data_IF_960656284019
#
_entry.id   IF_960656284019
#
_cell.length_a   1.000
_cell.length_b   1.000
_cell.length_c   1.000
_cell.angle_alpha   90.00
_cell.angle_beta   90.00
_cell.angle_gamma   90.00
#
_symmetry.space_group_name_H-M   'P 1'
#
loop_
_entity.id
_entity.type
_entity.pdbx_description
1 polymer ?
#
# COMPACT_ATOMS: atom_id res chain seq x y z
N UNK A 1 -27.41 -2.88 22.60
CA UNK A 1 -27.78 -1.79 23.01
C UNK A 1 -26.99 -0.64 22.73
N UNK A 2 -27.52 0.27 21.90
CA UNK A 2 -27.13 1.53 21.71
C UNK A 2 -27.53 2.35 22.95
N UNK A 3 -26.68 3.52 23.12
CA UNK A 3 -26.26 4.65 23.58
C UNK A 3 -26.04 5.68 23.29
N UNK A 4 -26.74 6.95 23.48
CA UNK A 4 -26.93 7.96 22.40
C UNK A 4 -26.50 9.20 23.21
N UNK A 5 -25.61 9.84 23.59
CA UNK A 5 -24.68 10.91 24.58
C UNK A 5 -24.72 12.20 23.87
N UNK A 6 -25.30 13.46 24.05
CA UNK A 6 -25.11 14.59 23.98
C UNK A 6 -23.81 14.72 24.35
N UNK A 7 -22.64 15.47 23.93
CA UNK A 7 -21.20 15.68 24.50
C UNK A 7 -21.50 17.92 24.61
N UNK A 8 -20.49 17.91 25.46
CA UNK A 8 -20.45 19.71 25.79
C UNK A 8 -20.43 20.14 24.55
N UNK A 9 -19.26 19.77 23.21
CA UNK A 9 -19.41 20.56 22.20
C UNK A 9 -20.53 20.53 21.48
N UNK A 10 -21.67 19.87 21.94
CA UNK A 10 -22.77 20.25 20.97
C UNK A 10 -22.89 19.37 20.02
N UNK A 11 -22.21 18.16 20.30
CA UNK A 11 -22.51 16.99 19.39
C UNK A 11 -23.01 15.70 20.10
N UNK A 12 -22.88 14.65 19.22
CA UNK A 12 -23.85 13.70 19.71
C UNK A 12 -23.24 12.26 19.59
N UNK A 13 -22.33 11.19 20.42
CA UNK A 13 -22.13 10.30 20.42
C UNK A 13 -22.42 9.15 20.93
N UNK A 14 -22.74 8.46 19.56
CA UNK A 14 -23.38 7.00 19.46
C UNK A 14 -22.15 5.80 19.75
N UNK A 15 -22.75 5.04 21.23
CA UNK A 15 -21.98 4.27 21.53
C UNK A 15 -22.98 2.37 21.45
N UNK A 16 -22.42 1.58 20.60
CA UNK A 16 -23.03 0.16 20.29
C UNK A 16 -22.29 -0.73 21.21
N UNK A 17 -23.12 -1.55 21.99
CA UNK A 17 -22.34 -2.65 22.40
C UNK A 17 -23.45 -3.86 22.99
N UNK A 18 -22.68 -5.07 22.08
CA UNK A 18 -23.32 -6.33 21.24
C UNK A 18 -22.61 -7.61 21.81
N UNK A 19 -22.87 -8.40 23.27
CA UNK A 19 -22.25 -9.73 23.14
C UNK A 19 -21.08 -10.20 22.23
N UNK A 20 -20.50 -10.54 21.95
CA UNK A 20 -19.29 -11.16 21.32
C UNK A 20 -18.58 -10.32 20.33
N UNK A 21 -18.98 -9.05 20.72
CA UNK A 21 -18.38 -7.87 19.33
C UNK A 21 -17.87 -6.53 20.39
N UNK A 22 -16.60 -5.77 20.27
CA UNK A 22 -16.09 -4.77 20.79
C UNK A 22 -17.32 -3.79 21.07
N UNK A 23 -17.17 -3.31 21.50
CA UNK A 23 -17.32 -1.93 21.94
C UNK A 23 -17.17 -0.68 20.46
N UNK A 24 -18.27 -0.05 20.13
CA UNK A 24 -17.81 0.37 18.90
C UNK A 24 -18.86 2.14 19.40
N UNK A 25 -18.00 3.14 18.79
CA UNK A 25 -18.24 4.26 19.48
C UNK A 25 -17.50 5.63 17.73
N UNK A 26 -18.94 6.29 18.15
CA UNK A 26 -18.71 7.31 16.86
C UNK A 26 -19.27 8.53 16.94
N UNK A 27 -19.06 9.87 16.40
CA UNK A 27 -19.77 10.82 17.07
C UNK A 27 -20.38 11.44 16.00
N UNK A 28 -21.15 12.11 15.96
CA UNK A 28 -21.72 12.47 14.92
C UNK A 28 -22.68 14.06 15.32
N UNK A 29 -23.32 15.43 14.36
CA UNK A 29 -23.39 16.22 14.15
C UNK A 29 -24.64 16.30 14.92
N UNK A 30 -25.54 15.39 14.46
CA UNK A 30 -26.94 15.27 14.41
C UNK A 30 -27.11 14.04 15.52
N UNK A 31 -28.46 14.13 16.08
CA UNK A 31 -28.86 13.26 17.12
C UNK A 31 -29.19 12.54 16.09
N UNK A 32 -30.05 12.51 14.64
CA UNK A 32 -30.57 11.76 14.01
C UNK A 32 -30.02 11.30 13.31
N UNK A 33 -28.27 11.29 12.87
CA UNK A 33 -27.68 10.42 12.33
C UNK A 33 -26.41 9.90 13.27
N UNK A 34 -26.51 9.46 14.56
CA UNK A 34 -25.95 9.11 15.33
C UNK A 34 -26.84 7.95 15.46
N UNK A 35 -28.47 8.12 15.77
CA UNK A 35 -30.08 7.24 15.72
C UNK A 35 -29.69 6.33 14.61
N UNK A 36 -29.93 6.48 13.11
CA UNK A 36 -29.47 6.13 12.01
C UNK A 36 -28.14 4.82 12.28
N UNK A 37 -26.95 5.54 12.26
CA UNK A 37 -25.83 5.11 12.47
C UNK A 37 -26.24 3.44 13.54
N UNK A 38 -26.45 3.85 15.03
CA UNK A 38 -26.56 3.22 15.93
C UNK A 38 -27.38 1.40 15.21
N UNK A 39 -28.59 1.97 14.48
CA UNK A 39 -29.61 1.23 14.18
C UNK A 39 -29.06 0.25 12.56
N UNK A 40 -28.30 0.98 11.90
CA UNK A 40 -27.96 0.10 10.88
C UNK A 40 -26.32 -0.85 11.76
N UNK A 41 -25.80 -0.68 12.34
CA UNK A 41 -24.49 -1.14 12.93
C UNK A 41 -25.30 -2.16 13.73
N UNK A 42 -25.93 -2.18 14.93
CA UNK A 42 -26.95 -3.39 15.10
C UNK A 42 -27.40 -4.25 14.45
N UNK A 43 -28.11 -3.67 13.06
CA UNK A 43 -28.37 -4.43 12.22
C UNK A 43 -27.33 -5.82 11.40
N UNK A 44 -26.67 -4.82 10.99
CA UNK A 44 -25.16 -5.20 10.37
C UNK A 44 -24.23 -6.66 11.29
N UNK A 45 -24.56 -6.02 13.02
CA UNK A 45 -24.16 -7.04 14.17
C UNK A 45 -25.22 -8.37 14.18
N UNK A 46 -26.42 -8.15 13.81
CA UNK A 46 -27.23 -9.20 13.49
C UNK A 46 -27.34 -10.14 12.83
N UNK A 47 -26.85 -9.31 11.25
CA UNK A 47 -26.95 -10.45 9.85
C UNK A 47 -25.57 -10.72 10.01
N UNK A 48 -24.72 -10.68 10.62
CA UNK A 48 -23.15 -11.40 11.10
C UNK A 48 -22.37 -10.54 9.70
N UNK A 49 -22.83 -9.02 8.66
CA UNK A 49 -22.43 -8.90 7.98
C UNK A 49 -21.63 -7.35 8.12
N UNK A 50 -21.43 -7.07 9.54
CA UNK A 50 -20.24 -6.06 10.55
C UNK A 50 -18.93 -5.61 10.54
N UNK A 51 -18.41 -5.14 9.53
CA UNK A 51 -17.31 -5.03 9.17
C UNK A 51 -16.67 -3.83 9.66
N UNK A 52 -15.69 -3.95 10.84
CA UNK A 52 -15.14 -3.25 11.65
C UNK A 52 -14.15 -1.72 10.70
N UNK A 53 -14.79 -1.06 10.15
CA UNK A 53 -14.01 0.06 9.20
C UNK A 53 -12.91 1.11 9.61
N UNK A 54 -13.71 1.38 11.13
CA UNK A 54 -12.81 1.99 11.72
C UNK A 54 -11.39 2.42 11.47
N UNK A 55 -10.62 0.81 11.59
CA UNK A 55 -9.00 0.81 11.13
C UNK A 55 -8.39 0.97 9.51
N UNK A 56 -9.30 1.03 8.90
CA UNK A 56 -8.51 1.56 7.55
C UNK A 56 -9.09 3.22 7.08
N UNK A 57 -10.26 3.77 8.07
CA UNK A 57 -9.93 4.97 8.16
C UNK A 57 -9.43 6.09 8.31
N UNK A 58 -8.53 5.13 9.24
CA UNK A 58 -8.19 6.15 10.15
C UNK A 58 -6.40 5.81 9.62
N UNK A 59 -6.23 4.53 9.16
CA UNK A 59 -5.00 4.42 8.84
C UNK A 59 -4.13 4.77 7.47
N UNK A 60 -3.68 6.05 7.01
CA UNK A 60 -3.14 6.31 6.12
C UNK A 60 -1.92 5.17 5.38
N UNK A 61 -1.82 5.04 4.02
CA UNK A 61 -1.19 4.46 3.56
C UNK A 61 0.19 4.47 3.82
N UNK A 62 0.44 5.91 3.84
CA UNK A 62 1.80 6.16 4.40
C UNK A 62 2.33 5.40 5.67
N UNK A 63 1.06 5.56 6.97
CA UNK A 63 0.99 4.85 7.85
C UNK A 63 1.41 3.05 7.46
N UNK A 64 0.47 2.73 6.81
CA UNK A 64 0.59 1.28 6.29
C UNK A 64 1.82 0.77 5.46
N UNK A 65 2.16 1.55 4.78
CA UNK A 65 3.78 0.87 4.36
C UNK A 65 4.81 1.05 5.11
N UNK A 66 4.87 2.09 6.28
CA UNK A 66 5.83 1.94 7.37
C UNK A 66 5.97 0.46 8.05
N UNK A 67 4.64 0.70 8.10
CA UNK A 67 4.29 -0.59 9.37
C UNK A 67 4.83 -1.88 8.25
N UNK A 68 4.40 -1.97 6.95
CA UNK A 68 4.78 -2.84 6.60
C UNK A 68 6.57 -2.90 6.70
N UNK A 69 6.93 -2.33 5.82
CA UNK A 69 8.55 -1.84 5.92
C UNK A 69 9.29 -2.50 7.54
N UNK A 70 8.62 -2.32 8.35
CA UNK A 70 9.03 -3.12 9.70
C UNK A 70 8.56 -4.48 9.89
N UNK A 71 7.52 -4.70 9.73
CA UNK A 71 6.97 -6.02 9.84
C UNK A 71 7.31 -7.57 9.22
N UNK A 72 6.89 -7.06 7.70
CA UNK A 72 7.23 -7.67 6.73
C UNK A 72 8.43 -7.71 5.80
N UNK A 73 9.32 -6.75 5.46
CA UNK A 73 9.68 -6.60 4.80
C UNK A 73 11.55 -7.19 5.79
N UNK A 74 11.49 -7.16 6.81
CA UNK A 74 13.07 -8.33 7.35
C UNK A 74 12.83 -9.36 7.33
N UNK A 75 11.66 -10.05 6.87
CA UNK A 75 11.66 -11.09 6.77
C UNK A 75 12.39 -12.20 5.10
N UNK A 76 12.34 -10.82 3.79
CA UNK A 76 12.77 -11.02 2.70
C UNK A 76 14.30 -10.55 2.80
N UNK A 77 14.70 -11.33 1.86
CA UNK A 77 15.92 -11.26 1.24
C UNK A 77 16.61 -9.62 1.14
N UNK A 78 17.79 -8.96 2.05
CA UNK A 78 18.47 -7.86 2.25
C UNK A 78 18.19 -6.67 0.75
N UNK A 79 18.52 -7.31 -0.45
CA UNK A 79 18.45 -6.29 -1.73
C UNK A 79 16.84 -6.48 -2.13
N UNK A 80 15.87 -7.24 -1.59
CA UNK A 80 14.45 -7.16 -1.80
C UNK A 80 14.10 -5.81 -0.84
N UNK A 81 14.39 -5.94 0.90
CA UNK A 81 14.15 -5.12 1.67
C UNK A 81 14.65 -3.16 1.05
N UNK A 82 15.76 -3.14 0.33
CA UNK A 82 16.36 -1.96 -0.37
C UNK A 82 15.63 -1.31 -1.23
N UNK A 83 15.09 -2.25 -2.11
CA UNK A 83 14.06 -1.78 -3.52
C UNK A 83 12.80 -1.69 -2.77
N UNK A 84 12.52 -2.53 -1.77
CA UNK A 84 10.95 -2.28 -1.45
C UNK A 84 10.91 -0.65 -0.72
N UNK A 85 11.76 -0.72 -0.47
CA UNK A 85 12.12 0.67 1.01
C UNK A 85 12.10 1.72 -0.43
N UNK A 86 12.79 1.95 -1.23
CA UNK A 86 12.70 2.65 -2.45
C UNK A 86 11.30 2.52 -3.27
N UNK A 87 11.27 1.73 -3.66
CA UNK A 87 9.03 1.52 -3.78
C UNK A 87 7.99 2.46 -2.72
N UNK A 88 8.39 1.75 -1.74
CA UNK A 88 7.68 2.37 -0.25
C UNK A 88 7.56 3.98 -0.72
N UNK A 89 8.51 4.77 -0.64
CA UNK A 89 8.95 5.98 -0.58
C UNK A 89 8.02 6.65 -1.99
N UNK A 90 8.49 6.22 -3.18
CA UNK A 90 7.36 6.63 -4.11
C UNK A 90 6.27 6.56 -4.11
N UNK A 91 5.66 5.77 -3.53
CA UNK A 91 4.18 5.52 -3.07
C UNK A 91 3.58 6.12 -2.28
N UNK A 92 4.62 6.65 -0.73
CA UNK A 92 4.14 7.43 0.28
C UNK A 92 4.16 8.58 -0.52
N UNK A 93 4.98 9.28 -1.53
CA UNK A 93 5.05 10.93 -1.82
C UNK A 93 3.79 11.12 -2.92
N UNK A 94 3.39 10.09 -3.50
CA UNK A 94 2.05 10.17 -4.44
C UNK A 94 0.67 9.87 -3.62
N UNK A 95 1.23 8.90 -3.02
CA UNK A 95 -0.51 8.05 -2.14
C UNK A 95 -0.15 8.26 -0.69
N UNK A 96 0.29 8.69 -0.11
CA UNK A 96 0.47 8.61 1.36
C UNK A 96 -0.22 9.14 2.00
N UNK A 97 -0.87 10.45 1.65
CA UNK A 97 -1.53 11.43 2.20
C UNK A 97 -3.33 10.31 2.01
N UNK A 98 -3.69 9.15 1.70
CA UNK A 98 -5.15 8.76 1.48
C UNK A 98 -5.12 7.71 2.75
N UNK A 99 -6.69 7.63 2.98
CA UNK A 99 -6.56 6.72 4.16
C UNK A 99 -6.25 5.95 3.31
N UNK A 100 -6.85 4.28 3.86
CA UNK A 100 -6.26 2.99 3.10
C UNK A 100 -8.08 2.98 2.74
N UNK A 101 -9.13 3.31 3.12
CA UNK A 101 -10.40 3.52 3.16
C UNK A 101 -11.10 3.87 1.91
N UNK A 102 -10.07 5.42 1.40
CA UNK A 102 -10.47 6.41 0.94
C UNK A 102 -9.63 5.84 -0.99
N UNK A 103 -8.62 5.50 -0.45
CA UNK A 103 -8.42 4.55 -2.15
C UNK A 103 -9.22 4.09 -2.71
N UNK A 104 -9.34 4.76 -4.70
CA UNK A 104 -9.88 3.84 -5.44
C UNK A 104 -9.43 3.04 -6.41
N UNK A 105 -9.32 1.85 -7.38
CA UNK A 105 -8.71 1.68 -7.77
C UNK A 105 -8.80 2.39 -8.97
N UNK A 106 -9.50 3.43 -9.14
CA UNK A 106 -8.49 4.73 -9.73
C UNK A 106 -8.10 5.92 -9.87
N UNK A 107 -7.94 5.81 -8.39
CA UNK A 107 -6.96 6.88 -8.29
C UNK A 107 -5.38 5.72 -8.05
N UNK A 108 -5.15 4.40 -7.83
CA UNK A 108 -4.15 3.66 -8.33
C UNK A 108 -4.19 3.49 -9.75
N UNK A 109 -4.99 3.42 -10.79
CA UNK A 109 -4.76 3.46 -12.09
C UNK A 109 -4.07 4.95 -12.78
N UNK A 110 -4.57 6.26 -12.21
CA UNK A 110 -4.23 7.38 -12.37
C UNK A 110 -2.60 7.46 -11.92
N UNK A 111 -2.05 6.96 -10.37
CA UNK A 111 -1.00 6.59 -9.88
C UNK A 111 -0.10 6.03 -10.79
N UNK A 112 -0.38 4.82 -11.60
CA UNK A 112 0.27 4.18 -12.73
C UNK A 112 0.27 5.41 -13.99
N UNK A 113 -0.59 5.54 -14.38
CA UNK A 113 -0.05 6.63 -15.83
C UNK A 113 0.21 7.37 -15.27
N UNK A 114 0.18 8.76 -14.65
CA UNK A 114 1.51 9.41 -13.88
C UNK A 114 3.20 9.07 -13.72
N UNK A 115 3.21 7.95 -13.30
CA UNK A 115 4.58 7.14 -13.01
C UNK A 115 4.80 6.57 -14.79
N UNK A 116 4.05 6.38 -14.99
CA UNK A 116 4.79 6.03 -16.63
C UNK A 116 5.07 6.72 -17.67
N UNK A 117 4.43 8.49 -17.05
CA UNK A 117 4.51 9.33 -18.27
C UNK A 117 5.83 10.13 -17.50
N UNK A 118 6.33 10.00 -15.99
CA UNK A 118 7.17 10.66 -15.58
C UNK A 118 8.18 9.94 -15.86
N UNK A 119 9.65 11.14 -15.76
CA UNK A 119 10.78 10.97 -16.49
C UNK A 119 12.12 10.92 -15.49
N UNK A 120 12.21 9.73 -15.35
CA UNK A 120 13.88 9.19 -13.87
C UNK A 120 14.52 10.14 -14.72
N UNK A 121 15.65 10.21 -13.42
CA UNK A 121 17.09 11.36 -13.28
C UNK A 121 17.84 10.69 -14.24
N UNK A 122 17.94 9.93 -15.36
CA UNK A 122 18.66 9.39 -16.66
C UNK A 122 17.98 10.23 -17.33
N UNK A 123 16.65 10.78 -17.34
CA UNK A 123 16.14 11.48 -18.43
C UNK A 123 15.42 10.71 -19.46
N UNK A 124 15.22 9.40 -18.73
CA UNK A 124 14.45 8.17 -19.78
C UNK A 124 12.96 8.16 -18.96
N UNK A 125 11.95 7.95 -19.65
CA UNK A 125 10.72 7.31 -18.89
C UNK A 125 10.59 5.75 -17.90
N UNK A 126 9.64 6.17 -17.06
CA UNK A 126 10.12 5.58 -15.87
C UNK A 126 9.23 3.63 -16.63
N UNK A 127 10.95 2.60 -16.71
CA UNK A 127 10.29 1.57 -17.11
C UNK A 127 9.14 0.98 -16.04
N UNK A 128 8.04 0.46 -16.96
CA UNK A 128 7.44 -0.45 -16.92
C UNK A 128 7.26 -1.50 -15.80
N UNK A 129 7.91 -2.61 -15.33
CA UNK A 129 8.86 -3.25 -14.83
C UNK A 129 8.64 -2.65 -13.52
N UNK A 130 9.28 -1.22 -13.21
CA UNK A 130 9.46 -0.39 -12.08
C UNK A 130 8.08 -0.23 -11.67
N UNK A 131 6.89 0.41 -12.12
CA UNK A 131 5.56 0.49 -11.64
C UNK A 131 4.90 -0.80 -11.73
N UNK A 132 5.28 -1.70 -12.14
CA UNK A 132 4.71 -3.41 -11.68
C UNK A 132 5.33 -3.36 -10.65
N UNK A 133 6.71 -3.47 -9.91
CA UNK A 133 7.18 -4.00 -8.69
C UNK A 133 6.53 -2.90 -7.87
N UNK A 134 5.71 -1.38 -7.99
CA UNK A 134 5.45 -0.63 -7.58
C UNK A 134 4.00 -1.04 -6.63
N UNK A 135 3.44 -1.21 -7.76
CA UNK A 135 1.94 -2.66 -7.54
C UNK A 135 2.30 -3.39 -6.84
N UNK A 136 3.33 -4.25 -7.67
CA UNK A 136 3.53 -5.62 -6.13
C UNK A 136 3.20 -5.43 -4.93
N UNK A 137 4.33 -4.81 -4.57
CA UNK A 137 4.21 -4.22 -3.34
C UNK A 137 2.94 -3.59 -2.80
N UNK A 138 2.29 -2.66 -3.52
CA UNK A 138 0.70 -2.15 -2.64
C UNK A 138 -0.02 -3.37 -3.04
N UNK A 139 0.03 -4.21 -3.79
CA UNK A 139 -0.81 -5.55 -3.74
C UNK A 139 -0.71 -6.36 -2.48
N UNK A 140 0.60 -6.91 -1.78
CA UNK A 140 0.96 -7.61 -0.82
C UNK A 140 1.04 -6.65 0.09
N UNK A 141 0.66 -5.42 0.25
CA UNK A 141 0.10 -4.51 1.17
C UNK A 141 -1.39 -4.91 1.93
N UNK A 142 -2.06 -4.63 0.62
CA UNK A 142 -3.14 -4.74 0.72
C UNK A 142 -3.99 -6.50 1.23
N UNK A 143 -2.87 -7.33 0.83
CA UNK A 143 -2.89 -8.92 1.03
C UNK A 143 -2.90 -8.98 2.69
N UNK A 144 -1.57 -8.50 3.16
CA UNK A 144 -1.10 -8.09 4.81
C UNK A 144 -1.96 -7.64 5.47
N UNK A 145 -2.99 -6.76 5.13
CA UNK A 145 -3.89 -5.22 5.58
C UNK A 145 -4.95 -6.23 6.24
N UNK A 146 -5.64 -7.15 5.36
CA UNK A 146 -6.60 -7.95 5.14
C UNK A 146 -6.45 -9.24 6.05
N UNK A 147 -5.66 -9.80 5.97
CA UNK A 147 -5.38 -11.12 6.58
C UNK A 147 -5.20 -11.15 7.90
N UNK A 148 -3.98 -10.11 8.23
CA UNK A 148 -3.49 -9.96 9.39
C UNK A 148 -3.79 -8.62 10.52
N UNK A 149 -3.69 -7.58 9.69
CA UNK A 149 -4.18 -6.55 10.08
C UNK A 149 -6.11 -5.97 10.48
N UNK A 150 -6.85 -6.64 10.24
CA UNK A 150 -7.95 -5.98 10.76
C UNK A 150 -8.53 -4.82 10.24
N UNK A 151 -8.20 -4.13 9.36
CA UNK A 151 -8.35 -2.91 8.86
C UNK A 151 -9.62 -2.80 8.38
N UNK A 152 -10.57 -3.75 8.08
CA UNK A 152 -12.23 -3.83 7.56
C UNK A 152 -11.66 -3.66 5.93
N UNK A 153 -10.72 -3.73 5.56
CA UNK A 153 -10.84 -3.57 4.12
C UNK A 153 -11.33 -5.12 3.26
N UNK A 154 -11.98 -5.59 2.79
CA UNK A 154 -12.74 -6.51 2.35
C UNK A 154 -12.24 -7.10 1.13
N UNK A 155 -11.37 -6.39 0.13
CA UNK A 155 -10.83 -6.55 -1.67
C UNK A 155 -9.82 -6.15 -1.72
N UNK A 156 -8.64 -6.50 -2.31
CA UNK A 156 -7.47 -6.08 -2.80
C UNK A 156 -7.90 -5.01 -4.01
N UNK A 157 -7.79 -4.06 -4.07
CA UNK A 157 -7.98 -2.98 -4.92
C UNK A 157 -6.84 -2.80 -6.07
N UNK A 158 -5.80 -3.56 -6.00
CA UNK A 158 -4.44 -3.35 -7.25
C UNK A 158 -5.18 -4.84 -7.73
N UNK A 159 -5.73 -5.73 -7.89
CA UNK A 159 -6.05 -7.29 -8.27
C UNK A 159 -7.37 -6.67 -9.78
N UNK A 160 -7.95 -5.38 -9.53
CA UNK A 160 -8.85 -5.25 -10.24
C UNK A 160 -8.64 -3.88 -11.28
N UNK A 161 -7.04 -3.53 -11.25
CA UNK A 161 -6.27 -2.63 -11.88
C UNK A 161 -5.83 -3.31 -13.15
N UNK A 162 -5.49 -2.72 -14.00
CA UNK A 162 -4.42 -3.61 -15.95
C UNK A 162 -3.12 -3.20 -15.47
N UNK A 163 -2.27 -3.78 -14.93
CA UNK A 163 -0.85 -3.63 -15.06
C UNK A 163 -0.21 -3.50 -16.26
N UNK A 164 0.82 -2.53 -16.54
CA UNK A 164 1.81 -2.15 -17.77
C UNK A 164 1.99 -3.96 -18.30
N UNK A 165 2.21 -3.68 -19.67
CA UNK A 165 2.82 -5.12 -20.17
C UNK A 165 4.05 -4.94 -19.89
N UNK A 166 4.80 -6.75 -19.56
CA UNK A 166 6.36 -6.79 -19.31
C UNK A 166 7.25 -5.94 -20.49
N UNK A 167 8.01 -5.18 -20.07
CA UNK A 167 9.20 -4.47 -21.46
C UNK A 167 9.84 -6.03 -21.80
N UNK A 168 10.72 -5.28 -22.81
CA UNK A 168 11.53 -6.39 -23.87
C UNK A 168 12.29 -6.61 -22.40
N UNK A 169 12.48 -8.06 -22.26
CA UNK A 169 13.73 -8.88 -21.78
C UNK A 169 15.35 -8.09 -22.06
N UNK A 170 16.24 -8.07 -21.12
CA UNK A 170 17.37 -7.36 -21.86
C UNK A 170 18.11 -8.95 -22.17
N UNK A 171 17.92 -9.42 -23.37
CA UNK A 171 18.08 -10.39 -24.25
C UNK A 171 19.92 -10.29 -24.40
N UNK A 172 20.62 -8.86 -24.33
CA UNK A 172 21.71 -8.89 -24.74
C UNK A 172 22.95 -9.17 -23.79
N UNK A 173 23.37 -10.84 -24.43
CA UNK A 173 24.57 -10.74 -24.13
C UNK A 173 25.73 -10.46 -24.46
N UNK A 174 26.90 -10.99 -23.48
CA UNK A 174 28.14 -10.25 -24.21
C UNK A 174 28.65 -10.87 -25.91
N UNK A 175 29.42 -10.72 -26.60
CA UNK A 175 30.04 -11.13 -27.89
C UNK A 175 30.83 -11.49 -27.43
N UNK A 176 31.68 -12.66 -27.95
CA UNK A 176 33.70 -13.33 -28.33
C UNK A 176 34.37 -12.07 -27.91
N UNK A 177 34.15 -10.85 -28.95
CA UNK A 177 35.09 -9.75 -29.14
C UNK A 177 34.80 -8.78 -27.50
N UNK A 178 33.85 -8.34 -27.24
CA UNK A 178 33.52 -7.59 -26.02
C UNK A 178 33.96 -8.49 -24.75
N UNK A 179 34.30 -9.60 -24.53
CA UNK A 179 34.82 -10.63 -23.72
C UNK A 179 35.96 -10.83 -23.77
N UNK A 180 36.53 -10.63 -24.44
CA UNK A 180 37.92 -10.42 -24.97
C UNK A 180 38.47 -9.04 -24.37
N UNK A 181 37.94 -7.97 -24.98
CA UNK A 181 38.28 -6.84 -24.26
C UNK A 181 38.11 -6.28 -22.56
N UNK A 182 37.10 -6.88 -22.55
CA UNK A 182 36.81 -6.91 -20.99
C UNK A 182 37.60 -8.04 -20.10
N UNK A 183 38.40 -8.97 -20.67
CA UNK A 183 39.49 -10.13 -19.96
C UNK A 183 40.77 -8.83 -20.26
N UNK A 184 40.77 -8.54 -21.49
CA UNK A 184 42.30 -7.62 -21.64
C UNK A 184 42.93 -6.91 -20.46
N UNK A 185 41.06 -5.82 -20.47
CA UNK A 185 40.86 -4.55 -19.39
C UNK A 185 41.13 -5.24 -18.06
N UNK A 186 40.61 -6.17 -17.51
CA UNK A 186 40.92 -6.16 -16.49
C UNK A 186 42.20 -6.93 -16.34
N UNK A 187 42.96 -7.91 -16.64
CA UNK A 187 44.26 -8.19 -16.52
C UNK A 187 45.41 -6.73 -16.59
N UNK A 188 44.73 -5.54 -17.48
CA UNK A 188 45.60 -4.81 -17.51
C UNK A 188 45.64 -3.96 -16.05
N UNK A 189 44.49 -3.67 -15.41
CA UNK A 189 44.26 -3.37 -14.12
C UNK A 189 44.56 -4.16 -12.61
N UNK A 190 45.07 -5.63 -12.90
CA UNK A 190 45.54 -6.43 -12.36
C UNK A 190 47.01 -6.53 -12.18
N UNK A 191 47.45 -5.34 -13.27
CA UNK A 191 49.30 -5.18 -12.74
C UNK A 191 49.23 -4.84 -10.93
N UNK A 192 50.65 -5.80 -10.86
CA UNK A 192 50.61 -6.43 -9.75
C UNK A 192 51.11 -4.62 -8.49
N UNK A 193 49.95 -4.94 -7.30
CA UNK A 193 50.53 -4.37 -6.23
C UNK A 193 51.71 -5.01 -5.38
N UNK A 194 53.16 -4.69 -6.20
CA UNK A 194 54.02 -5.46 -5.63
C UNK A 194 55.15 -4.95 -6.59
N UNK A 195 55.63 -4.28 -6.53
CA UNK A 195 57.38 -4.01 -5.32
C UNK A 195 57.46 -2.71 -5.47
#
# INVERSE_FOLDING_TARGET
>A
MATIVKTDAGTWKALVRKTGWPANAKTFRTKRDAEDWTRRTEDEMVRGVYIQRSGSERMTLAMALKRYLAEISPTKKPTTQRVEATKAQQLISHLGKYSMAALSAEIIANYRDTRLASITNRGKPTSNNTVRLELALLSHLYTVAIQEWGLGISFNLVLNIRKPSPGEGRDRRLSAEEERRLLAAVNAHIEPCGR
#
